data_IF_285630305448
#
_entry.id   IF_285630305448
#
_cell.length_a   1.000
_cell.length_b   1.000
_cell.length_c   1.000
_cell.angle_alpha   90.00
_cell.angle_beta   90.00
_cell.angle_gamma   90.00
#
_symmetry.space_group_name_H-M   'P 1'
#
loop_
_entity.id
_entity.type
_entity.pdbx_description
1 polymer ?
#
# COMPACT_ATOMS: atom_id res chain seq x y z
N UNK A 1 30.06 14.83 8.15
CA UNK A 1 28.18 15.29 8.76
C UNK A 1 27.24 14.54 7.59
N UNK A 2 27.54 14.44 6.47
CA UNK A 2 26.94 14.32 5.48
C UNK A 2 26.07 12.56 5.78
N UNK A 3 26.90 11.76 5.92
CA UNK A 3 26.77 10.07 6.20
C UNK A 3 25.82 10.25 7.52
N UNK A 4 25.84 10.99 8.74
CA UNK A 4 24.98 10.71 9.73
C UNK A 4 23.19 11.11 9.31
N UNK A 5 23.40 12.29 8.55
CA UNK A 5 22.37 13.00 7.72
C UNK A 5 21.32 11.96 7.13
N UNK A 6 22.36 11.02 6.39
CA UNK A 6 22.20 10.32 5.49
C UNK A 6 21.18 8.67 6.24
N UNK A 7 21.39 8.21 6.94
CA UNK A 7 21.33 7.74 8.15
C UNK A 7 20.26 7.73 8.84
N UNK A 8 19.91 9.50 9.51
CA UNK A 8 18.90 9.90 10.16
C UNK A 8 17.51 9.93 9.24
N UNK A 9 17.91 10.37 7.76
CA UNK A 9 16.66 9.89 6.27
C UNK A 9 15.70 8.78 6.73
N UNK A 10 17.43 7.67 5.98
CA UNK A 10 16.84 6.34 5.80
C UNK A 10 15.99 5.80 7.35
N UNK A 11 16.55 6.02 8.60
CA UNK A 11 15.92 5.42 9.56
C UNK A 11 13.83 6.06 9.73
N UNK A 12 14.29 7.79 9.61
CA UNK A 12 13.09 8.21 9.25
C UNK A 12 12.14 7.61 8.24
N UNK A 13 12.61 7.70 7.22
CA UNK A 13 11.52 6.92 5.76
C UNK A 13 10.85 5.02 6.07
N UNK A 14 12.21 4.12 6.56
CA UNK A 14 11.71 3.15 6.57
C UNK A 14 10.98 2.81 7.85
N UNK A 15 10.85 3.70 8.81
CA UNK A 15 10.12 3.90 9.77
C UNK A 15 8.34 4.21 9.49
N UNK A 16 8.41 5.45 8.83
CA UNK A 16 7.28 5.55 8.11
C UNK A 16 6.30 5.03 7.74
N UNK A 17 7.56 4.15 6.27
CA UNK A 17 6.86 3.40 5.41
C UNK A 17 6.23 2.05 6.02
N UNK A 18 7.33 1.69 7.05
CA UNK A 18 6.74 0.52 7.62
C UNK A 18 5.41 -0.15 8.78
N UNK A 19 4.71 1.51 9.11
CA UNK A 19 3.99 1.96 10.09
C UNK A 19 2.98 1.97 8.79
N UNK A 20 2.58 2.08 7.63
CA UNK A 20 1.60 2.03 6.81
C UNK A 20 1.18 0.62 6.15
N UNK A 21 1.97 -0.43 7.01
CA UNK A 21 1.16 -1.92 7.09
C UNK A 21 1.43 -2.62 5.39
N UNK A 22 2.52 -2.28 4.89
CA UNK A 22 3.00 -3.36 3.55
C UNK A 22 3.42 -4.36 3.66
N UNK A 23 2.80 -5.34 3.20
CA UNK A 23 2.80 -6.87 4.05
C UNK A 23 3.87 -7.57 3.39
N UNK A 24 4.21 -7.26 2.01
CA UNK A 24 5.56 -7.74 1.44
C UNK A 24 6.45 -6.65 1.64
N UNK A 25 6.71 -5.37 1.61
CA UNK A 25 7.58 -4.53 1.54
C UNK A 25 8.59 -4.48 3.45
N UNK A 26 7.03 -5.12 4.35
CA UNK A 26 7.61 -5.67 5.11
C UNK A 26 8.18 -6.51 5.80
N UNK A 27 7.89 -7.81 4.86
CA UNK A 27 8.72 -9.01 4.94
C UNK A 27 9.91 -8.41 4.69
N UNK A 28 10.38 -8.04 3.23
CA UNK A 28 11.97 -7.54 2.78
C UNK A 28 12.51 -6.88 4.27
N UNK A 29 11.81 -5.79 4.43
CA UNK A 29 12.42 -5.00 5.53
C UNK A 29 13.07 -6.02 6.97
N UNK A 30 11.83 -7.14 7.06
CA UNK A 30 12.45 -8.27 7.92
C UNK A 30 13.62 -8.76 7.77
N UNK A 31 13.73 -9.26 6.40
CA UNK A 31 14.74 -10.04 5.99
C UNK A 31 16.02 -9.04 6.24
N UNK A 32 15.75 -8.03 5.70
CA UNK A 32 17.21 -6.78 6.19
C UNK A 32 17.79 -6.80 7.20
N UNK A 33 16.35 -6.36 8.07
CA UNK A 33 16.75 -6.23 9.70
C UNK A 33 17.17 -7.23 10.79
N UNK A 34 16.93 -8.53 10.43
CA UNK A 34 17.44 -9.62 10.92
C UNK A 34 18.52 -10.18 10.60
N UNK A 35 19.13 -9.91 9.54
CA UNK A 35 20.65 -9.94 8.83
C UNK A 35 21.15 -9.07 9.44
N UNK A 36 20.96 -7.94 9.80
CA UNK A 36 21.68 -6.97 10.18
C UNK A 36 21.85 -7.06 11.52
N UNK A 37 20.81 -7.39 11.85
CA UNK A 37 20.71 -7.53 13.38
C UNK A 37 21.08 -8.63 14.23
N UNK A 38 21.80 -9.77 13.75
CA UNK A 38 22.09 -10.95 13.73
C UNK A 38 21.30 -11.72 14.57
N UNK A 39 20.34 -11.44 14.03
CA UNK A 39 19.07 -12.04 15.15
C UNK A 39 18.36 -13.22 14.54
N UNK A 40 17.61 -14.40 14.96
CA UNK A 40 16.80 -15.16 14.06
C UNK A 40 15.65 -14.49 13.37
N UNK A 41 15.37 -13.69 13.99
CA UNK A 41 13.59 -12.85 13.47
C UNK A 41 13.75 -11.68 14.00
N UNK A 42 13.35 -10.52 13.67
CA UNK A 42 12.82 -9.19 14.11
C UNK A 42 11.21 -9.87 14.18
N UNK A 43 10.28 -9.10 15.33
CA UNK A 43 9.54 -9.05 15.39
C UNK A 43 8.93 -7.51 14.66
N UNK A 44 8.29 -7.75 13.78
CA UNK A 44 7.68 -6.68 12.60
C UNK A 44 6.42 -6.06 13.59
N UNK A 45 5.84 -6.66 14.50
CA UNK A 45 4.45 -6.26 15.06
C UNK A 45 4.78 -5.38 16.56
N UNK A 46 6.25 -5.67 17.20
CA UNK A 46 6.37 -4.73 17.93
C UNK A 46 7.18 -3.14 17.68
N UNK A 47 6.81 -2.23 17.68
CA UNK A 47 7.73 -0.66 17.52
C UNK A 47 8.83 -1.03 17.99
N UNK A 48 8.91 -1.19 19.18
CA UNK A 48 10.69 -1.19 19.92
C UNK A 48 10.98 -2.24 18.88
N UNK A 49 11.08 -3.24 18.95
CA UNK A 49 11.87 -4.22 18.32
C UNK A 49 12.28 -3.92 16.90
N UNK A 50 11.94 -2.96 15.84
CA UNK A 50 12.21 -2.53 15.34
C UNK A 50 13.18 -1.31 15.76
N UNK A 51 12.66 -0.11 16.21
CA UNK A 51 13.80 0.53 16.07
C UNK A 51 15.36 -0.02 16.70
N UNK A 52 14.82 -1.09 17.63
CA UNK A 52 16.55 -0.96 17.64
C UNK A 52 16.50 -1.97 16.84
N UNK A 53 16.36 -2.94 16.05
CA UNK A 53 17.05 -3.41 14.87
C UNK A 53 17.39 -2.31 13.65
N UNK A 54 16.68 -1.19 13.24
CA UNK A 54 16.65 -0.23 12.67
C UNK A 54 18.16 0.41 13.30
N UNK A 55 18.56 1.39 14.62
CA UNK A 55 19.25 1.48 15.25
C UNK A 55 20.84 0.50 14.47
N UNK A 56 20.77 -0.57 14.46
CA UNK A 56 21.41 -1.20 14.53
C UNK A 56 22.03 -1.01 13.07
N UNK A 57 21.38 -1.61 12.10
CA UNK A 57 21.16 -1.91 10.80
C UNK A 57 21.64 -0.27 10.33
N UNK A 58 21.07 0.94 10.98
CA UNK A 58 21.72 2.10 9.91
C UNK A 58 23.32 2.60 10.23
N UNK A 59 23.75 1.72 11.21
CA UNK A 59 24.91 1.80 11.47
C UNK A 59 25.63 1.16 10.57
N UNK A 60 25.61 0.21 10.24
CA UNK A 60 26.35 -0.75 9.21
C UNK A 60 26.24 -0.17 7.43
N UNK A 61 26.95 0.22 7.05
CA UNK A 61 27.01 0.97 5.28
C UNK A 61 26.31 -0.02 4.22
N UNK A 62 26.42 -1.64 4.54
CA UNK A 62 25.38 -2.35 3.67
C UNK A 62 24.70 -2.33 3.97
N UNK A 63 23.75 -2.40 5.24
CA UNK A 63 22.41 -2.90 5.43
C UNK A 63 21.92 -0.86 5.25
N UNK A 64 22.80 0.00 5.64
CA UNK A 64 21.82 1.48 5.37
C UNK A 64 21.91 1.47 3.66
N UNK A 65 22.85 1.07 2.74
CA UNK A 65 22.40 1.29 1.23
C UNK A 65 21.11 0.29 0.53
N UNK A 66 20.81 -0.42 1.48
CA UNK A 66 19.91 -1.88 1.18
C UNK A 66 18.43 -1.02 1.75
N UNK A 67 18.81 -0.46 3.31
CA UNK A 67 17.35 0.28 3.43
C UNK A 67 17.00 2.02 2.46
N UNK A 68 18.19 2.30 1.93
CA UNK A 68 17.93 3.45 1.32
C UNK A 68 17.15 2.74 0.25
N UNK A 69 17.52 1.85 -0.82
CA UNK A 69 17.02 1.08 -1.91
C UNK A 69 15.67 0.96 -1.47
N UNK A 70 15.21 0.32 -0.64
CA UNK A 70 13.90 0.13 0.16
C UNK A 70 12.92 0.80 -0.19
N UNK A 71 13.70 2.32 1.23
CA UNK A 71 12.54 2.99 1.20
C UNK A 71 11.99 3.71 -0.30
N UNK A 72 12.74 3.73 -1.22
CA UNK A 72 12.24 4.53 -2.30
C UNK A 72 11.49 3.52 -3.51
N UNK A 73 12.38 2.36 -2.97
CA UNK A 73 11.44 1.54 -4.03
C UNK A 73 9.67 1.41 -3.37
N UNK A 74 9.65 1.39 -2.27
CA UNK A 74 8.37 1.05 -1.43
C UNK A 74 7.52 2.96 -2.01
N UNK A 75 8.40 4.15 -1.84
CA UNK A 75 7.78 5.33 -1.85
C UNK A 75 7.67 5.91 -3.72
N UNK A 76 8.58 4.88 -4.65
CA UNK A 76 7.85 4.82 -5.86
C UNK A 76 6.89 4.36 -6.27
N UNK A 77 6.31 2.52 -5.89
CA UNK A 77 5.29 1.74 -5.82
C UNK A 77 4.06 2.51 -4.89
N UNK A 78 4.30 3.35 -4.45
CA UNK A 78 2.91 4.09 -3.88
C UNK A 78 2.24 5.57 -3.83
N UNK A 79 3.74 6.53 -4.73
CA UNK A 79 3.90 7.61 -4.83
C UNK A 79 3.01 7.97 -5.86
N UNK A 80 2.58 7.45 -7.07
CA UNK A 80 1.72 7.90 -8.27
C UNK A 80 1.73 7.27 -9.65
N UNK A 81 1.33 5.73 -9.35
CA UNK A 81 0.47 5.37 -10.86
C UNK A 81 -0.60 4.70 -10.06
N UNK A 82 -1.87 4.98 -10.31
CA UNK A 82 -3.10 4.46 -10.35
C UNK A 82 -2.74 2.87 -10.95
N UNK A 83 -2.15 2.75 -11.88
CA UNK A 83 -1.74 1.11 -12.51
C UNK A 83 -0.98 0.24 -11.10
N UNK A 84 -0.66 0.93 -10.94
CA UNK A 84 0.68 0.10 -9.41
C UNK A 84 0.15 -0.14 -8.33
N UNK A 85 -0.53 1.50 -7.86
CA UNK A 85 -1.43 1.13 -6.68
C UNK A 85 -2.57 1.08 -6.44
N UNK A 86 -2.68 -0.52 -6.42
CA UNK A 86 -4.46 -1.19 -6.50
C UNK A 86 -5.43 0.01 -4.96
N UNK A 87 -4.77 0.37 -4.15
CA UNK A 87 -5.78 1.04 -3.11
C UNK A 87 -5.60 2.22 -3.84
N UNK A 88 -5.28 3.37 -4.58
CA UNK A 88 -5.14 4.57 -4.47
C UNK A 88 -6.31 4.71 -5.93
N UNK A 89 -6.24 3.60 -6.85
CA UNK A 89 -7.17 3.95 -7.84
C UNK A 89 -8.44 3.07 -7.26
N UNK A 90 -8.48 2.05 -6.04
CA UNK A 90 -9.87 1.74 -5.42
C UNK A 90 -10.54 2.73 -5.13
N UNK A 91 -9.59 3.40 -3.99
CA UNK A 91 -10.25 4.64 -3.22
C UNK A 91 -11.01 5.76 -3.83
N UNK A 92 -10.13 5.93 -5.05
CA UNK A 92 -10.86 7.04 -6.13
C UNK A 92 -12.19 6.66 -6.84
N UNK A 93 -11.59 5.68 -7.23
CA UNK A 93 -12.94 4.61 -8.16
C UNK A 93 -14.37 4.67 -6.91
N UNK A 94 -14.34 4.20 -5.34
CA UNK A 94 -14.92 4.32 -4.34
C UNK A 94 -15.80 5.64 -4.44
N UNK A 95 -15.06 6.53 -4.30
CA UNK A 95 -15.37 8.00 -4.08
C UNK A 95 -16.25 8.52 -5.68
N UNK A 96 -15.71 8.45 -6.69
CA UNK A 96 -16.56 8.35 -7.68
C UNK A 96 -17.69 7.83 -8.11
N UNK A 97 -18.04 6.47 -7.47
CA UNK A 97 -19.45 6.00 -7.55
C UNK A 97 -20.36 6.25 -6.67
N UNK A 98 -19.68 6.70 -5.11
CA UNK A 98 -20.20 7.31 -4.69
C UNK A 98 -20.76 8.42 -4.49
N UNK A 99 -20.45 9.41 -5.07
CA UNK A 99 -20.40 11.04 -5.22
C UNK A 99 -21.74 10.76 -6.60
N UNK A 100 -21.91 9.79 -7.50
CA UNK A 100 -22.85 9.98 -8.34
C UNK A 100 -23.96 9.44 -8.18
N UNK A 101 -24.07 7.39 -6.56
CA UNK A 101 -25.06 7.38 -6.28
C UNK A 101 -26.03 8.30 -5.52
N UNK A 102 -25.09 9.06 -4.49
CA UNK A 102 -25.59 10.08 -3.74
C UNK A 102 -26.03 11.47 -4.40
N UNK A 103 -26.06 11.63 -5.52
CA UNK A 103 -26.63 12.16 -6.52
C UNK A 103 -28.45 12.11 -6.98
N UNK A 104 -29.09 13.01 -6.63
CA UNK A 104 -30.53 12.92 -6.27
C UNK A 104 -31.51 12.04 -7.24
N UNK A 105 -30.96 12.38 -8.57
CA UNK A 105 -31.08 11.75 -9.91
C UNK A 105 -30.18 11.18 -10.51
N UNK A 106 -29.80 9.88 -10.42
CA UNK A 106 -29.07 9.21 -11.31
C UNK A 106 -29.83 9.31 -12.94
N UNK A 107 -29.18 9.64 -13.60
CA UNK A 107 -29.32 9.88 -15.31
C UNK A 107 -29.52 8.09 -15.59
N UNK A 108 -30.08 7.40 -16.68
CA UNK A 108 -29.58 6.25 -17.40
C UNK A 108 -28.16 6.49 -17.89
N UNK A 109 -27.81 7.66 -18.24
CA UNK A 109 -26.35 7.87 -19.07
C UNK A 109 -25.24 7.93 -17.77
N UNK A 110 -25.50 8.28 -16.48
CA UNK A 110 -24.43 8.76 -15.69
C UNK A 110 -24.42 7.13 -14.98
N UNK A 111 -25.63 6.44 -15.25
CA UNK A 111 -25.68 4.59 -14.52
C UNK A 111 -25.14 3.86 -15.75
N UNK A 112 -25.33 4.18 -17.05
CA UNK A 112 -24.05 3.83 -18.02
C UNK A 112 -22.68 3.64 -17.49
N UNK A 113 -22.09 5.35 -17.22
CA UNK A 113 -20.37 5.67 -16.88
C UNK A 113 -20.35 4.77 -15.72
N UNK A 114 -20.90 4.72 -14.57
CA UNK A 114 -20.65 3.68 -13.46
C UNK A 114 -20.57 2.73 -13.57
N UNK A 115 -21.25 1.89 -14.81
CA UNK A 115 -20.94 0.46 -15.27
C UNK A 115 -19.71 0.46 -16.24
N UNK A 116 -19.37 1.25 -17.04
CA UNK A 116 -18.29 1.20 -17.42
C UNK A 116 -16.93 1.31 -16.35
N UNK A 117 -16.69 2.16 -15.61
CA UNK A 117 -16.15 2.51 -14.46
C UNK A 117 -15.80 1.19 -13.65
N UNK A 118 -17.34 0.67 -13.00
CA UNK A 118 -17.16 -0.81 -12.55
C UNK A 118 -16.17 -1.76 -13.00
N UNK A 119 -16.64 -2.57 -14.43
CA UNK A 119 -15.77 -2.83 -15.43
C UNK A 119 -14.41 -2.81 -15.58
N UNK A 120 -13.83 -1.33 -15.87
CA UNK A 120 -12.64 -0.94 -15.85
C UNK A 120 -11.81 -1.66 -14.54
N UNK A 121 -12.75 -1.07 -13.35
CA UNK A 121 -11.74 -1.18 -12.07
C UNK A 121 -11.84 -3.18 -11.49
N UNK A 122 -13.48 -3.62 -11.99
CA UNK A 122 -13.21 -5.25 -12.05
C UNK A 122 -11.70 -5.91 -12.81
N UNK A 123 -11.61 -5.31 -13.78
CA UNK A 123 -10.09 -5.94 -14.92
C UNK A 123 -9.24 -5.29 -13.81
N UNK A 124 -9.29 -4.46 -13.73
CA UNK A 124 -7.43 -3.98 -13.09
C UNK A 124 -7.73 -5.24 -11.72
N UNK A 125 -8.56 -4.90 -10.86
CA UNK A 125 -7.91 -6.15 -9.54
C UNK A 125 -7.89 -7.39 -10.18
N UNK A 126 -8.78 -8.19 -11.53
CA UNK A 126 -8.41 -9.48 -12.08
C UNK A 126 -7.22 -9.47 -12.22
N UNK A 127 -6.39 -8.56 -13.23
CA UNK A 127 -5.18 -8.23 -13.67
C UNK A 127 -3.89 -8.13 -12.69
N UNK A 128 -4.59 -7.58 -11.44
CA UNK A 128 -3.47 -7.27 -10.36
C UNK A 128 -3.34 -7.99 -9.20
N UNK A 129 -4.21 -9.31 -9.53
CA UNK A 129 -4.48 -10.43 -8.15
C UNK A 129 -3.62 -11.25 -8.14
N UNK A 130 -2.78 -11.43 -8.76
CA UNK A 130 -1.46 -11.80 -7.95
C UNK A 130 -0.26 -10.90 -7.22
N UNK A 131 -0.46 -9.60 -7.81
CA UNK A 131 -0.13 -8.36 -6.65
C UNK A 131 0.02 -8.82 -5.22
N UNK A 132 0.94 -8.31 -4.80
CA UNK A 132 1.06 -8.85 -3.11
C UNK A 132 -0.18 -8.66 -2.49
N UNK A 133 -0.13 -6.84 -2.64
CA UNK A 133 -1.58 -6.52 -1.80
C UNK A 133 -3.14 -6.79 -1.97
N UNK A 134 -3.01 -7.36 -3.58
CA UNK A 134 -4.58 -7.98 -3.51
C UNK A 134 -4.23 -9.50 -3.23
N UNK A 135 -3.10 -10.31 -3.26
CA UNK A 135 -2.96 -11.46 -2.90
C UNK A 135 -3.06 -11.79 -1.66
N UNK A 136 -2.74 -10.83 -0.79
CA UNK A 136 -2.50 -10.74 0.94
C UNK A 136 -2.53 -9.54 1.50
N UNK A 137 -3.84 -9.46 1.00
CA UNK A 137 -4.43 -7.86 1.91
C UNK A 137 -4.47 -7.83 3.10
N UNK A 138 -3.72 -6.43 3.66
CA UNK A 138 -4.32 -6.25 4.52
C UNK A 138 -5.37 -5.36 4.91
N UNK A 139 -5.69 -5.07 5.92
CA UNK A 139 -6.82 -4.22 6.79
C UNK A 139 -7.14 -3.50 6.30
N UNK A 140 -6.76 -2.36 5.43
CA UNK A 140 -6.79 -1.42 4.90
C UNK A 140 -7.83 -1.80 3.40
N UNK A 141 -6.29 -2.56 2.80
CA UNK A 141 -6.97 -3.03 1.47
C UNK A 141 -7.91 -4.41 2.02
N UNK A 142 -8.46 -4.74 2.71
CA UNK A 142 -9.93 -5.66 2.63
C UNK A 142 -10.73 -4.18 3.09
N UNK A 143 -10.77 -3.41 3.78
CA UNK A 143 -11.69 -2.29 3.73
C UNK A 143 -12.02 -1.93 2.51
N UNK A 144 -11.14 -1.36 1.60
CA UNK A 144 -11.70 -0.79 0.51
C UNK A 144 -12.17 -1.91 -0.38
N UNK A 145 -11.62 -2.52 -0.38
CA UNK A 145 -12.74 -3.84 -1.46
C UNK A 145 -13.61 -4.28 -0.54
N UNK A 146 -13.85 -3.99 -0.08
CA UNK A 146 -15.67 -4.20 0.83
C UNK A 146 -16.20 -3.44 0.66
N UNK A 147 -15.71 -1.79 0.47
CA UNK A 147 -16.33 -0.60 0.39
C UNK A 147 -16.86 -0.40 -1.10
N UNK A 148 -15.62 -0.75 -2.10
CA UNK A 148 -15.87 -0.84 -3.74
C UNK A 148 -16.63 -1.68 -3.51
N UNK A 149 -17.04 -2.98 -2.88
CA UNK A 149 -18.15 -4.27 -3.54
C UNK A 149 -19.10 -3.56 -3.13
N UNK A 150 -19.97 -3.20 -2.23
CA UNK A 150 -20.70 -2.04 -2.01
C UNK A 150 -21.41 -0.77 -2.92
N UNK A 151 -20.22 0.02 -3.03
CA UNK A 151 -20.64 0.75 -4.01
C UNK A 151 -20.92 0.37 -5.44
N UNK A 152 -20.53 -1.31 -5.99
CA UNK A 152 -20.79 -1.69 -7.26
C UNK A 152 -21.89 -2.75 -6.84
N UNK A 153 -22.19 -3.01 -5.68
CA UNK A 153 -23.45 -3.66 -5.57
C UNK A 153 -24.71 -2.84 -5.56
N UNK A 154 -24.83 -1.91 -4.93
CA UNK A 154 -25.72 -0.29 -5.31
C UNK A 154 -25.87 -0.02 -6.57
N UNK A 155 -25.10 -0.10 -7.52
CA UNK A 155 -25.05 0.52 -8.98
C UNK A 155 -25.81 -0.42 -9.72
N UNK A 156 -25.38 -1.59 -9.28
CA UNK A 156 -25.95 -3.06 -10.47
C UNK A 156 -27.76 -3.60 -9.71
N UNK A 157 -27.65 -3.16 -8.45
CA UNK A 157 -29.25 -2.54 -8.36
C UNK A 157 -30.00 -1.70 -8.65
N UNK A 158 -29.59 -1.20 -8.91
CA UNK A 158 -30.50 0.16 -9.72
C UNK A 158 -30.43 -0.32 -11.69
N UNK A 159 -29.60 -0.56 -11.41
CA UNK A 159 -30.14 -1.60 -13.35
C UNK A 159 -31.42 -2.47 -13.65
#
# INVERSE_FOLDING_TARGET
MGELAAASKVHVMVSYWWSRGDSLANHQLGQILTRAAGVDEVDLTDPQSIDRALRIAVADPAALAELDQWWQMVETRRAGNSTRNPRLGLDQSIRYLTDRLDTAAITPEALGECRRQIAAVDRTIISAKNLPELAHPDAEMLDLLGRYLEARSRVLALA
#
